data_IF_134802510156
#
_entry.id   IF_134802510156
#
_cell.length_a   1.000
_cell.length_b   1.000
_cell.length_c   1.000
_cell.angle_alpha   90.00
_cell.angle_beta   90.00
_cell.angle_gamma   90.00
#
_symmetry.space_group_name_H-M   'P 1'
#
loop_
_entity.id
_entity.type
_entity.pdbx_description
1 polymer ?
#
# COMPACT_ATOMS: atom_id res chain seq x y z
N UNK A 1 23.87 10.48 -41.04
CA UNK A 1 24.15 10.89 -39.87
C UNK A 1 22.29 11.25 -39.34
N UNK A 2 21.26 10.99 -40.00
CA UNK A 2 19.71 11.65 -40.15
C UNK A 2 18.39 10.92 -40.10
N UNK A 3 19.28 9.41 -39.71
CA UNK A 3 17.96 9.05 -39.04
C UNK A 3 17.27 8.94 -38.24
N UNK A 4 18.60 8.63 -37.05
CA UNK A 4 18.24 8.75 -35.49
C UNK A 4 17.96 9.73 -34.89
N UNK A 5 17.91 10.79 -35.57
CA UNK A 5 17.52 12.06 -34.93
C UNK A 5 15.92 12.21 -35.12
N UNK A 6 15.48 11.55 -36.27
CA UNK A 6 13.86 11.39 -36.92
C UNK A 6 13.09 10.88 -35.78
N UNK A 7 13.77 9.45 -35.57
CA UNK A 7 13.35 8.41 -34.96
C UNK A 7 12.69 8.66 -33.20
N UNK A 8 14.05 9.21 -32.90
CA UNK A 8 13.89 9.88 -31.44
C UNK A 8 12.85 11.07 -31.50
N UNK A 9 12.58 11.86 -32.29
CA UNK A 9 11.85 13.51 -31.88
C UNK A 9 10.34 12.30 -32.21
N UNK A 10 10.50 11.58 -33.27
CA UNK A 10 9.22 10.96 -33.26
C UNK A 10 8.49 9.69 -32.03
N UNK A 11 9.21 9.35 -31.08
CA UNK A 11 9.00 8.47 -30.17
C UNK A 11 9.04 9.69 -29.06
N UNK A 12 9.34 10.66 -29.10
CA UNK A 12 9.14 11.65 -27.59
C UNK A 12 7.92 12.02 -27.78
N UNK A 13 7.48 12.67 -29.07
CA UNK A 13 5.94 13.55 -29.85
C UNK A 13 4.93 12.25 -29.47
N UNK A 14 5.37 10.70 -29.83
CA UNK A 14 4.25 9.85 -29.62
C UNK A 14 4.28 9.51 -28.04
N UNK A 15 5.33 9.71 -27.12
CA UNK A 15 5.18 9.58 -25.85
C UNK A 15 4.43 10.73 -25.29
N UNK A 16 4.66 11.75 -25.54
CA UNK A 16 4.15 12.83 -24.51
C UNK A 16 2.31 12.92 -25.34
N UNK A 17 2.13 12.38 -26.31
CA UNK A 17 0.51 12.19 -26.73
C UNK A 17 -0.02 11.06 -25.84
N UNK A 18 0.44 10.05 -25.57
CA UNK A 18 0.35 8.78 -24.79
C UNK A 18 0.19 10.02 -23.19
N UNK A 19 0.82 10.13 -22.93
CA UNK A 19 0.61 11.19 -21.58
C UNK A 19 -0.06 11.90 -21.66
N UNK A 20 -0.72 13.16 -22.49
CA UNK A 20 -1.92 13.90 -22.65
C UNK A 20 -3.42 13.25 -22.65
N UNK A 21 -3.30 11.99 -22.88
CA UNK A 21 -4.56 11.33 -22.84
C UNK A 21 -5.00 11.03 -21.18
N UNK A 22 -4.22 10.93 -20.28
CA UNK A 22 -4.27 11.02 -19.09
C UNK A 22 -4.07 11.89 -17.90
N UNK A 23 -2.82 12.46 -18.32
CA UNK A 23 -2.20 13.89 -17.12
C UNK A 23 -2.23 14.79 -18.41
N UNK A 24 -2.39 15.98 -17.90
CA UNK A 24 -1.98 17.58 -17.99
C UNK A 24 -0.12 17.31 -18.00
N UNK A 25 0.25 18.24 -19.01
CA UNK A 25 1.47 18.63 -19.10
C UNK A 25 2.32 19.75 -17.78
N UNK A 26 1.30 20.25 -17.30
CA UNK A 26 1.90 21.38 -16.19
C UNK A 26 0.72 21.71 -15.38
N UNK A 27 1.48 21.45 -14.12
CA UNK A 27 0.89 21.46 -12.76
C UNK A 27 1.12 22.05 -11.90
N UNK A 28 1.26 24.05 -12.44
CA UNK A 28 1.44 24.96 -11.92
C UNK A 28 0.81 25.43 -10.79
N UNK A 29 -0.81 25.17 -10.51
CA UNK A 29 -1.69 25.37 -9.90
C UNK A 29 -2.08 24.27 -8.81
N UNK A 30 -2.72 24.64 -7.80
CA UNK A 30 -3.30 23.81 -7.05
C UNK A 30 -4.54 23.00 -7.38
N UNK A 31 -5.37 23.21 -8.14
CA UNK A 31 -6.48 23.03 -9.17
C UNK A 31 -5.65 21.40 -10.22
N UNK A 32 -4.35 21.99 -10.96
CA UNK A 32 -4.37 20.91 -11.52
C UNK A 32 -3.09 20.31 -11.21
N UNK A 33 -2.93 20.11 -9.81
CA UNK A 33 -2.11 19.21 -9.18
C UNK A 33 -3.55 18.29 -8.76
N UNK A 34 -4.32 18.90 -8.16
CA UNK A 34 -5.23 18.03 -7.73
C UNK A 34 -5.89 16.75 -8.51
N UNK A 35 -5.95 17.47 -9.47
CA UNK A 35 -6.95 16.60 -11.21
C UNK A 35 -6.03 15.80 -11.13
N UNK A 36 -4.33 15.94 -11.10
CA UNK A 36 -3.28 14.75 -12.02
C UNK A 36 -3.25 14.05 -10.39
N UNK A 37 -3.45 14.51 -8.88
CA UNK A 37 -3.93 13.21 -8.09
C UNK A 37 -4.84 12.54 -7.88
N UNK A 38 -5.96 12.86 -8.34
CA UNK A 38 -7.46 11.79 -8.67
C UNK A 38 -7.20 10.96 -9.76
N UNK A 39 -6.65 11.35 -10.79
CA UNK A 39 -6.04 10.63 -12.11
C UNK A 39 -5.64 9.72 -11.60
N UNK A 40 -4.05 9.99 -10.90
CA UNK A 40 -3.12 8.66 -10.10
C UNK A 40 -3.92 7.55 -9.47
N UNK A 41 -4.84 8.19 -8.46
CA UNK A 41 -5.80 7.47 -7.90
C UNK A 41 -6.90 6.78 -8.77
N UNK A 42 -7.53 7.16 -9.36
CA UNK A 42 -8.15 6.78 -10.27
C UNK A 42 -7.55 5.06 -11.07
N UNK A 43 -6.29 5.54 -11.58
CA UNK A 43 -5.50 4.71 -12.33
C UNK A 43 -4.88 3.45 -11.63
N UNK A 44 -4.94 4.09 -10.12
CA UNK A 44 -3.81 2.87 -9.46
C UNK A 44 -5.07 2.00 -8.82
N UNK A 45 -6.30 2.27 -8.93
CA UNK A 45 -7.63 1.44 -7.91
C UNK A 45 -7.73 0.89 -9.56
N UNK A 46 -8.13 1.53 -10.80
CA UNK A 46 -8.76 0.41 -11.66
C UNK A 46 -7.49 -0.49 -12.39
N UNK A 47 -6.11 -0.08 -11.82
CA UNK A 47 -4.90 -1.51 -12.20
C UNK A 47 -5.15 -2.28 -11.06
N UNK A 48 -4.84 -1.84 -9.59
CA UNK A 48 -5.33 -3.17 -9.19
C UNK A 48 -6.49 -3.66 -9.22
N UNK A 49 -7.73 -3.46 -9.19
CA UNK A 49 -8.91 -3.88 -9.53
C UNK A 49 -9.38 -4.84 -10.92
N UNK A 50 -7.92 -4.37 -12.08
CA UNK A 50 -8.28 -5.20 -12.92
C UNK A 50 -7.12 -6.49 -12.81
N UNK A 51 -5.99 -6.07 -12.08
CA UNK A 51 -4.79 -7.38 -12.07
C UNK A 51 -5.22 -8.43 -11.36
N UNK A 52 -6.20 -8.03 -9.86
CA UNK A 52 -6.54 -8.67 -9.03
C UNK A 52 -7.69 -9.63 -9.90
N UNK A 53 -7.97 -9.69 -10.63
CA UNK A 53 -9.68 -10.00 -11.83
C UNK A 53 -10.49 -9.46 -10.98
N UNK A 54 -10.90 -8.60 -10.40
CA UNK A 54 -11.67 -7.98 -9.16
C UNK A 54 -13.33 -7.49 -10.26
N UNK A 55 -12.75 -7.06 -10.93
CA UNK A 55 -14.04 -7.08 -12.37
C UNK A 55 -14.00 -7.79 -13.74
N UNK A 56 -14.86 -8.11 -14.16
CA UNK A 56 -15.24 -8.32 -15.68
C UNK A 56 -14.09 -7.34 -16.81
N UNK A 57 -13.69 -7.86 -18.06
CA UNK A 57 -13.31 -6.76 -18.75
C UNK A 57 -14.02 -6.00 -19.18
N UNK A 58 -15.19 -5.97 -19.88
CA UNK A 58 -15.66 -5.13 -20.41
C UNK A 58 -16.38 -4.00 -18.81
N UNK A 59 -15.61 -4.14 -18.03
CA UNK A 59 -15.60 -2.92 -16.69
C UNK A 59 -14.48 -1.60 -17.10
N UNK A 60 -13.92 -2.51 -17.63
CA UNK A 60 -12.34 -1.40 -18.12
C UNK A 60 -12.13 -0.82 -19.58
N UNK A 61 -11.55 0.22 -19.62
CA UNK A 61 -11.35 0.69 -21.31
C UNK A 61 -9.71 0.59 -20.95
N UNK A 62 -9.19 -0.11 -22.13
CA UNK A 62 -7.43 0.13 -22.76
C UNK A 62 -7.15 1.59 -22.47
N UNK A 63 -6.03 2.14 -22.09
CA UNK A 63 -5.58 3.06 -22.49
C UNK A 63 -4.08 2.98 -22.89
N UNK A 64 -3.10 3.53 -23.08
CA UNK A 64 -1.00 3.73 -23.27
C UNK A 64 -0.85 4.63 -22.40
N UNK A 65 -0.15 4.72 -21.67
CA UNK A 65 0.51 5.14 -20.76
C UNK A 65 2.13 5.07 -21.09
N UNK A 66 2.73 5.94 -22.30
CA UNK A 66 3.76 5.51 -22.93
C UNK A 66 3.83 4.11 -23.26
N UNK A 67 4.82 3.24 -22.75
CA UNK A 67 4.51 1.35 -23.60
C UNK A 67 4.15 0.93 -22.80
N UNK A 68 2.99 1.12 -21.39
CA UNK A 68 2.44 0.03 -21.00
C UNK A 68 0.74 0.20 -21.30
N UNK A 69 -0.51 -0.40 -21.32
CA UNK A 69 -0.71 -0.45 -21.70
C UNK A 69 -2.12 -0.60 -20.31
N UNK A 70 -2.49 0.23 -20.19
CA UNK A 70 -3.70 0.18 -18.42
C UNK A 70 -5.21 0.18 -18.81
N UNK A 71 -5.63 -0.52 -18.06
CA UNK A 71 -6.79 -0.46 -17.66
C UNK A 71 -7.57 0.47 -16.88
N UNK A 72 -8.97 1.37 -17.44
CA UNK A 72 -9.37 2.33 -16.39
C UNK A 72 -10.61 2.04 -16.24
N UNK A 73 -10.94 2.19 -14.99
CA UNK A 73 -12.78 1.41 -15.11
C UNK A 73 -13.43 2.66 -16.15
N UNK A 74 -14.73 1.98 -16.43
CA UNK A 74 -15.56 2.62 -17.31
C UNK A 74 -16.98 3.48 -16.23
N UNK A 75 -16.22 4.29 -15.99
CA UNK A 75 -17.55 5.21 -15.38
C UNK A 75 -19.21 4.76 -15.98
N UNK A 76 -19.63 4.24 -17.30
CA UNK A 76 -20.53 3.84 -17.75
C UNK A 76 -20.70 1.94 -17.97
N UNK A 77 -20.17 1.51 -17.01
CA UNK A 77 -20.07 0.33 -16.74
C UNK A 77 -21.09 -0.26 -16.35
N UNK A 78 -21.61 -1.47 -16.54
CA UNK A 78 -23.06 -2.02 -16.32
C UNK A 78 -22.83 -3.20 -15.49
N UNK A 79 -21.73 -3.20 -14.81
CA UNK A 79 -21.06 -4.31 -13.62
C UNK A 79 -21.53 -3.66 -12.17
N UNK A 80 -21.72 -3.96 -11.32
CA UNK A 80 -22.78 -3.43 -9.92
C UNK A 80 -21.22 -3.23 -9.27
N UNK A 81 -20.09 -4.25 -9.22
CA UNK A 81 -19.27 -4.09 -8.17
C UNK A 81 -18.38 -2.80 -9.33
N UNK A 82 -17.91 -2.44 -10.47
CA UNK A 82 -17.14 -1.41 -11.00
C UNK A 82 -17.68 -0.52 -10.43
N UNK A 83 -19.35 0.08 -11.04
CA UNK A 83 -20.25 1.28 -11.04
C UNK A 83 -20.35 1.56 -9.55
N UNK A 84 -19.97 0.71 -8.38
CA UNK A 84 -20.34 0.76 -6.90
C UNK A 84 -18.67 1.52 -6.29
N UNK A 85 -17.48 1.18 -7.33
CA UNK A 85 -15.87 1.51 -7.29
C UNK A 85 -15.91 3.12 -7.61
N UNK A 86 -16.81 2.84 -8.82
CA UNK A 86 -16.96 4.70 -9.05
C UNK A 86 -17.58 5.71 -8.52
N UNK A 87 -18.61 4.90 -8.16
CA UNK A 87 -19.74 5.90 -6.80
C UNK A 87 -18.49 6.39 -5.37
N UNK A 88 -17.96 5.09 -4.97
CA UNK A 88 -16.99 5.50 -4.26
C UNK A 88 -15.86 6.18 -4.11
N UNK A 89 -15.14 6.36 -5.56
CA UNK A 89 -14.03 7.23 -5.92
C UNK A 89 -14.27 8.59 -5.86
N UNK A 90 -16.02 8.73 -6.54
CA UNK A 90 -16.51 10.24 -6.55
C UNK A 90 -16.45 10.76 -4.88
N UNK A 91 -16.78 10.00 -3.83
CA UNK A 91 -17.00 10.74 -2.44
C UNK A 91 -15.19 10.48 -1.71
N UNK A 92 -14.50 9.96 -2.59
CA UNK A 92 -13.03 9.94 -2.04
C UNK A 92 -12.60 11.30 -2.86
N UNK A 93 -12.92 11.65 -4.14
CA UNK A 93 -12.26 13.16 -4.91
C UNK A 93 -13.18 14.18 -3.76
N UNK A 94 -14.46 13.89 -3.51
CA UNK A 94 -14.78 15.11 -2.84
C UNK A 94 -14.29 15.60 -1.76
N UNK A 95 -13.69 14.66 -0.56
CA UNK A 95 -13.00 14.58 0.47
C UNK A 95 -11.35 15.31 -0.04
N UNK A 96 -10.69 14.58 -1.30
CA UNK A 96 -9.37 14.83 -1.56
C UNK A 96 -9.82 16.70 -1.77
N UNK A 97 -11.04 17.15 -2.69
CA UNK A 97 -11.10 18.36 -2.84
C UNK A 97 -11.01 19.78 -1.55
N UNK A 98 -11.87 19.04 -0.90
CA UNK A 98 -11.75 19.77 0.09
C UNK A 98 -10.70 20.13 1.45
N UNK A 99 -9.51 19.24 1.27
CA UNK A 99 -8.29 18.85 1.84
C UNK A 99 -8.36 18.30 3.03
N UNK A 100 -9.29 17.49 3.14
CA UNK A 100 -10.07 16.44 4.13
C UNK A 100 -9.73 15.16 3.82
N UNK A 101 -9.11 14.64 3.02
CA UNK A 101 -8.82 13.19 3.08
C UNK A 101 -7.29 12.53 3.48
N UNK A 102 -7.07 12.10 4.46
CA UNK A 102 -5.47 11.71 4.87
C UNK A 102 -5.28 10.39 4.43
N UNK A 103 -5.87 9.39 4.36
CA UNK A 103 -6.20 8.16 3.72
C UNK A 103 -7.23 7.65 3.24
N UNK A 104 -6.90 7.16 1.67
CA UNK A 104 -7.75 6.27 1.50
C UNK A 104 -7.51 4.73 1.19
N UNK A 105 -8.80 3.82 2.08
CA UNK A 105 -7.85 2.37 2.20
C UNK A 105 -8.59 1.58 1.09
N UNK A 106 -8.23 0.62 0.90
CA UNK A 106 -9.05 -0.26 0.15
C UNK A 106 -8.44 -1.68 0.80
N UNK A 107 -9.87 -2.86 1.60
CA UNK A 107 -9.31 -3.76 2.12
C UNK A 107 -10.64 -4.58 1.35
N UNK A 108 -9.03 -6.15 0.89
CA UNK A 108 -10.26 -7.54 0.35
C UNK A 108 -10.32 -8.23 1.40
N UNK A 109 -10.89 -8.91 1.90
CA UNK A 109 -11.62 -9.93 2.67
C UNK A 109 -12.86 -10.78 2.31
N UNK A 110 -12.45 -11.83 2.43
CA UNK A 110 -13.67 -13.41 2.09
C UNK A 110 -14.75 -13.64 3.45
N UNK A 111 -14.48 -13.01 3.89
CA UNK A 111 -15.62 -12.99 5.19
C UNK A 111 -16.88 -11.98 4.81
N UNK A 112 -18.29 -11.55 4.78
CA UNK A 112 -18.60 -10.78 4.45
C UNK A 112 -19.35 -9.90 5.78
N UNK A 113 -19.67 -11.35 6.90
CA UNK A 113 -20.23 -10.45 8.33
C UNK A 113 -18.76 -9.92 8.81
N UNK A 114 -17.69 -9.91 8.43
CA UNK A 114 -16.31 -9.26 9.70
C UNK A 114 -15.68 -8.72 8.40
N UNK A 115 -15.96 -7.52 7.90
CA UNK A 115 -15.06 -6.62 6.83
C UNK A 115 -14.24 -6.23 7.37
N UNK A 116 -13.39 -6.15 8.89
CA UNK A 116 -12.66 -5.80 9.19
C UNK A 116 -11.56 -7.02 9.35
N UNK A 117 -11.71 -7.86 9.24
CA UNK A 117 -10.51 -9.48 8.97
C UNK A 117 -10.43 -9.23 7.27
N UNK A 118 -8.66 -8.84 6.94
CA UNK A 118 -8.45 -8.45 5.59
C UNK A 118 -7.59 -9.17 5.50
N UNK A 119 -7.87 -9.77 4.18
CA UNK A 119 -6.11 -10.45 3.84
C UNK A 119 -5.43 -9.66 3.01
N UNK A 120 -5.62 -8.50 2.26
CA UNK A 120 -4.95 -7.40 1.72
C UNK A 120 -5.47 -6.03 1.55
N UNK A 121 -4.72 -5.09 1.50
CA UNK A 121 -4.93 -3.78 1.81
C UNK A 121 -4.27 -2.88 0.84
N UNK A 122 -4.80 -1.93 0.45
CA UNK A 122 -4.39 -1.05 -0.44
C UNK A 122 -4.64 0.64 0.59
N UNK A 123 -3.36 1.23 0.58
CA UNK A 123 -3.56 2.35 1.00
C UNK A 123 -3.25 3.31 0.22
N UNK A 124 -3.45 4.73 0.07
CA UNK A 124 -3.56 6.10 -0.21
C UNK A 124 -3.10 6.96 0.56
N UNK A 125 -2.29 7.45 0.92
CA UNK A 125 -1.84 8.37 2.12
C UNK A 125 -1.68 9.66 1.26
N UNK A 126 -2.97 10.95 1.75
CA UNK A 126 -2.34 12.17 1.14
C UNK A 126 -1.99 12.99 2.33
N UNK A 127 -1.05 13.87 1.07
CA UNK A 127 -0.17 15.42 2.16
C UNK A 127 -0.39 16.79 1.35
N UNK A 128 -1.33 17.57 1.92
CA UNK A 128 -1.55 18.86 1.26
C UNK A 128 -0.64 19.99 1.52
N UNK A 129 0.00 20.50 1.01
CA UNK A 129 0.84 21.51 1.04
C UNK A 129 0.48 23.13 0.10
N UNK A 130 0.31 23.96 1.26
CA UNK A 130 0.49 25.22 0.76
C UNK A 130 1.62 25.61 -0.29
N UNK A 131 2.87 25.16 0.08
CA UNK A 131 4.18 25.88 -0.58
C UNK A 131 4.94 24.65 -1.32
N UNK A 132 3.87 23.54 -1.46
CA UNK A 132 5.18 22.25 -2.30
C UNK A 132 5.66 21.20 -0.61
N UNK A 133 5.99 20.11 -1.47
CA UNK A 133 6.01 19.15 -0.59
C UNK A 133 7.58 19.15 0.33
N UNK A 134 7.45 19.60 1.78
CA UNK A 134 8.43 19.78 2.61
C UNK A 134 8.73 18.18 2.97
N UNK A 135 9.96 17.90 2.10
CA UNK A 135 10.84 15.83 2.60
C UNK A 135 10.94 16.56 4.31
N UNK A 136 10.73 15.86 5.01
CA UNK A 136 11.76 15.61 6.47
C UNK A 136 12.69 14.63 6.26
N UNK A 137 13.58 14.87 5.44
CA UNK A 137 14.72 14.79 5.67
C UNK A 137 15.70 15.55 6.19
N UNK A 138 16.26 15.24 7.31
CA UNK A 138 17.57 15.84 7.71
C UNK A 138 18.11 16.52 6.94
N UNK A 139 18.21 17.83 6.37
CA UNK A 139 18.98 18.04 5.29
C UNK A 139 19.47 20.01 5.48
N UNK A 140 20.49 20.26 5.55
CA UNK A 140 20.88 21.34 5.22
C UNK A 140 20.22 22.53 4.63
N UNK A 141 19.45 23.16 5.51
CA UNK A 141 19.34 24.80 4.91
C UNK A 141 19.70 24.90 3.83
N UNK A 142 18.62 25.13 2.61
CA UNK A 142 18.56 25.97 1.32
C UNK A 142 18.86 25.09 -0.10
N UNK A 143 18.32 23.86 -0.50
CA UNK A 143 17.82 23.58 -1.55
C UNK A 143 16.11 23.29 -1.55
N UNK A 144 15.58 24.47 -1.96
CA UNK A 144 14.06 24.30 -2.54
C UNK A 144 14.62 23.02 -4.00
N UNK A 145 14.09 21.91 -3.36
CA UNK A 145 14.10 20.96 -4.85
C UNK A 145 12.97 21.20 -5.58
N UNK A 146 13.00 21.99 -6.66
CA UNK A 146 12.03 22.15 -7.75
C UNK A 146 11.53 20.83 -8.34
N UNK A 147 10.61 20.29 -8.07
CA UNK A 147 9.94 19.56 -8.91
C UNK A 147 9.57 19.58 -9.70
N UNK A 148 10.03 18.73 -11.06
CA UNK A 148 10.03 18.76 -12.39
C UNK A 148 8.96 18.14 -12.82
N UNK A 149 8.06 18.21 -14.07
CA UNK A 149 7.01 17.88 -14.46
C UNK A 149 7.67 16.44 -15.12
N UNK A 150 9.19 16.01 -15.52
CA UNK A 150 10.15 15.18 -16.02
C UNK A 150 9.94 14.02 -14.73
N UNK A 151 10.05 14.63 -13.42
CA UNK A 151 10.30 13.72 -12.23
C UNK A 151 8.98 12.88 -11.87
N UNK A 152 7.60 13.77 -12.39
CA UNK A 152 6.58 13.76 -11.73
C UNK A 152 6.19 12.69 -12.26
N UNK A 153 6.46 12.78 -13.95
CA UNK A 153 6.17 11.76 -15.41
C UNK A 153 6.98 10.27 -14.76
N UNK A 154 7.90 10.04 -14.43
CA UNK A 154 8.75 9.33 -14.03
C UNK A 154 8.48 8.33 -12.88
N UNK A 155 8.77 9.20 -11.91
CA UNK A 155 7.25 8.69 -10.68
C UNK A 155 6.38 8.25 -10.96
N UNK A 156 5.41 8.66 -11.68
CA UNK A 156 3.89 7.99 -12.40
C UNK A 156 3.91 6.51 -12.67
N UNK A 157 5.25 6.41 -13.92
CA UNK A 157 5.26 5.61 -14.01
C UNK A 157 5.84 4.51 -13.56
N UNK A 158 6.91 4.61 -12.97
CA UNK A 158 7.61 3.69 -11.66
C UNK A 158 6.43 3.17 -10.89
N UNK A 159 5.51 4.10 -10.33
CA UNK A 159 4.54 3.44 -9.41
C UNK A 159 3.61 2.48 -9.76
N UNK A 160 3.41 3.08 -11.33
CA UNK A 160 2.07 2.13 -12.32
C UNK A 160 2.61 1.07 -12.44
N UNK A 161 3.74 0.68 -12.71
CA UNK A 161 5.24 -0.08 -13.26
C UNK A 161 4.89 -1.47 -11.73
N UNK A 162 5.56 -0.47 -10.69
CA UNK A 162 5.85 -1.52 -9.57
C UNK A 162 4.25 -2.10 -9.03
N UNK A 163 3.15 -1.43 -9.14
CA UNK A 163 1.76 -1.99 -9.17
C UNK A 163 1.78 -3.03 -9.80
N UNK A 164 1.90 -3.07 -11.39
CA UNK A 164 2.31 -4.04 -11.94
C UNK A 164 2.38 -5.41 -11.55
N UNK A 165 3.69 -5.20 -11.32
CA UNK A 165 4.84 -6.50 -10.97
C UNK A 165 4.57 -6.42 -9.92
N UNK A 166 4.12 -6.06 -8.71
CA UNK A 166 3.71 -6.70 -7.43
C UNK A 166 2.53 -7.13 -7.92
N UNK A 167 0.97 -6.83 -8.02
CA UNK A 167 0.35 -7.85 -8.25
C UNK A 167 0.49 -9.02 -8.89
N UNK A 168 1.38 -8.81 -10.22
CA UNK A 168 1.67 -10.50 -10.94
C UNK A 168 2.33 -11.13 -10.08
N UNK A 169 3.18 -10.85 -9.01
CA UNK A 169 3.67 -11.55 -8.11
C UNK A 169 2.69 -12.19 -7.05
N UNK A 170 1.81 -11.40 -6.77
CA UNK A 170 0.41 -12.47 -5.60
C UNK A 170 -0.17 -13.45 -5.97
N UNK A 171 -0.32 -14.30 -5.15
CA UNK A 171 -1.34 -15.29 -5.13
C UNK A 171 -2.48 -14.68 -6.01
N UNK A 172 -3.12 -15.77 -6.85
CA UNK A 172 -4.58 -15.07 -7.11
C UNK A 172 -5.84 -15.05 -5.83
N UNK A 173 -6.33 -13.86 -6.26
CA UNK A 173 -7.74 -13.76 -5.13
C UNK A 173 -8.70 -15.16 -4.99
N UNK A 174 -9.04 -15.52 -3.84
CA UNK A 174 -10.04 -16.25 -3.52
C UNK A 174 -11.42 -15.90 -4.52
N UNK A 175 -11.94 -16.91 -4.75
CA UNK A 175 -13.28 -17.11 -5.88
C UNK A 175 -14.38 -15.94 -5.35
N UNK A 176 -14.37 -16.29 -3.94
CA UNK A 176 -15.61 -14.95 -3.25
C UNK A 176 -14.48 -13.83 -2.63
N UNK A 177 -14.55 -12.98 -2.89
CA UNK A 177 -13.82 -11.20 -2.56
C UNK A 177 -14.88 -10.41 -2.25
N UNK A 178 -14.54 -9.79 -1.12
CA UNK A 178 -15.47 -8.55 -0.88
C UNK A 178 -14.45 -7.81 -0.61
N UNK A 179 -14.58 -6.19 -1.13
CA UNK A 179 -14.33 -4.84 -1.27
C UNK A 179 -15.02 -4.07 0.10
N UNK A 180 -14.17 -3.59 0.69
CA UNK A 180 -14.26 -2.20 1.49
C UNK A 180 -13.74 -1.00 1.17
N UNK A 181 -14.46 -0.01 1.57
CA UNK A 181 -13.75 1.24 1.59
C UNK A 181 -13.39 2.24 2.34
N UNK A 182 -12.60 2.64 3.22
CA UNK A 182 -12.41 3.74 4.41
C UNK A 182 -11.86 4.77 3.70
N UNK A 183 -12.02 5.90 4.37
CA UNK A 183 -11.96 7.23 4.47
C UNK A 183 -11.49 7.34 5.78
N UNK A 184 -10.31 8.53 5.73
CA UNK A 184 -9.46 8.35 7.24
C UNK A 184 -9.42 10.19 6.54
N UNK A 185 -9.71 11.27 7.66
CA UNK A 185 -9.60 12.41 7.52
C UNK A 185 -8.71 12.95 8.25
N UNK A 186 -7.95 14.28 7.67
CA UNK A 186 -7.57 15.24 8.87
C UNK A 186 -8.25 15.92 9.93
N UNK A 187 -8.51 15.19 11.29
CA UNK A 187 -9.02 16.07 12.79
C UNK A 187 -9.34 17.27 12.85
N UNK A 188 -7.82 18.55 12.47
CA UNK A 188 -8.05 19.32 12.37
C UNK A 188 -8.56 20.21 11.51
N UNK A 189 -8.90 20.13 10.53
CA UNK A 189 -9.47 21.13 9.32
C UNK A 189 -11.18 20.02 8.79
N UNK A 190 -11.33 19.04 9.14
CA UNK A 190 -12.68 18.34 8.78
C UNK A 190 -13.33 18.17 9.99
N UNK A 191 -14.85 19.09 8.88
CA UNK A 191 -16.42 19.48 10.19
C UNK A 191 -16.59 17.94 10.69
N UNK A 192 -17.21 17.76 11.75
CA UNK A 192 -17.64 16.71 12.41
C UNK A 192 -18.57 16.27 11.88
N UNK A 193 -19.77 16.60 11.30
CA UNK A 193 -20.50 16.44 10.32
C UNK A 193 -20.56 16.08 8.51
N UNK A 194 -18.98 16.61 8.61
CA UNK A 194 -18.74 16.18 6.99
C UNK A 194 -18.99 14.55 6.55
N UNK A 195 -20.17 14.37 5.33
CA UNK A 195 -20.35 13.09 5.33
C UNK A 195 -19.78 13.00 3.62
N UNK A 196 -18.37 12.42 3.05
CA UNK A 196 -18.71 12.19 1.73
C UNK A 196 -19.99 11.56 0.95
N UNK A 197 -20.17 11.72 -0.19
CA UNK A 197 -20.75 10.71 -1.26
C UNK A 197 -20.85 9.76 -1.07
N UNK A 198 -21.79 8.83 -1.06
CA UNK A 198 -21.58 7.52 -0.81
C UNK A 198 -20.19 7.01 -0.04
N UNK A 199 -20.17 7.25 1.24
CA UNK A 199 -19.98 6.78 2.56
C UNK A 199 -21.08 7.49 4.23
N UNK A 200 -20.53 6.51 5.43
CA UNK A 200 -21.45 6.56 6.21
C UNK A 200 -20.14 6.46 7.68
N UNK A 201 -20.49 7.12 8.15
CA UNK A 201 -19.55 7.19 9.81
C UNK A 201 -19.39 5.28 10.02
N UNK A 202 -18.44 5.47 10.36
CA UNK A 202 -17.55 3.72 10.69
C UNK A 202 -17.41 3.82 12.10
N UNK A 203 -17.44 2.75 11.82
CA UNK A 203 -18.41 1.96 13.30
C UNK A 203 -16.58 1.43 13.92
N UNK A 204 -15.70 0.73 13.40
CA UNK A 204 -15.33 -0.07 13.71
C UNK A 204 -13.99 0.11 13.39
N UNK A 205 -12.62 0.70 13.90
CA UNK A 205 -11.09 1.16 13.50
C UNK A 205 -10.35 0.21 13.96
N UNK A 206 -10.30 -0.98 14.22
CA UNK A 206 -9.41 -2.02 14.19
C UNK A 206 -9.70 -3.16 12.94
N UNK A 207 -8.92 -3.28 12.11
CA UNK A 207 -8.18 -4.16 11.53
C UNK A 207 -7.51 -4.70 11.76
N UNK A 208 -7.55 -6.00 11.27
CA UNK A 208 -6.84 -7.33 11.47
C UNK A 208 -6.80 -7.92 10.23
N UNK A 209 -5.23 -8.21 9.85
CA UNK A 209 -5.16 -9.28 9.05
C UNK A 209 -5.14 -10.76 9.75
N UNK A 210 -5.51 -11.32 8.47
CA UNK A 210 -5.30 -12.65 8.95
C UNK A 210 -4.08 -12.89 8.84
N UNK A 211 -3.69 -13.36 9.76
CA UNK A 211 -2.22 -13.46 10.20
C UNK A 211 -1.22 -12.55 10.13
N UNK A 212 0.12 -12.46 9.79
CA UNK A 212 1.26 -11.69 9.69
C UNK A 212 1.20 -10.80 7.96
N UNK A 213 1.12 -9.63 8.20
CA UNK A 213 1.18 -8.59 6.87
C UNK A 213 2.60 -8.22 6.71
N UNK A 214 2.72 -8.31 5.71
CA UNK A 214 3.94 -8.05 4.75
C UNK A 214 3.40 -6.71 4.12
N UNK A 215 4.25 -5.97 4.04
CA UNK A 215 4.17 -4.30 4.02
C UNK A 215 5.14 -4.07 2.69
N UNK A 216 4.39 -3.54 1.54
CA UNK A 216 5.03 -2.76 0.14
C UNK A 216 4.98 -1.40 0.37
N UNK A 217 6.03 -1.26 0.11
CA UNK A 217 5.95 0.80 -0.06
C UNK A 217 6.35 0.62 -1.35
N UNK A 218 5.27 0.92 -1.81
CA UNK A 218 4.81 1.04 -3.27
C UNK A 218 6.05 1.80 -4.47
N UNK A 219 4.90 3.43 -4.21
CA UNK A 219 5.25 4.45 -4.16
C UNK A 219 5.30 5.61 -3.65
N UNK A 220 6.06 6.69 -4.00
CA UNK A 220 5.43 8.21 -3.48
C UNK A 220 5.76 8.89 -4.55
N UNK A 221 4.94 9.70 -4.68
CA UNK A 221 4.24 11.05 -5.80
C UNK A 221 4.47 12.27 -5.50
N UNK A 222 4.93 13.23 -5.56
CA UNK A 222 5.10 14.76 -5.03
C UNK A 222 4.83 15.63 -6.29
N UNK A 223 4.16 16.57 -6.23
CA UNK A 223 3.51 17.49 -7.36
C UNK A 223 3.66 18.88 -6.30
N UNK A 224 3.08 20.06 -6.71
CA UNK A 224 3.78 21.26 -6.28
C UNK A 224 2.86 21.44 -4.84
N UNK A 225 2.13 20.96 -4.63
CA UNK A 225 0.42 21.51 -4.34
C UNK A 225 0.30 19.93 -3.37
N UNK A 226 0.56 18.26 -3.63
CA UNK A 226 0.20 17.26 -3.26
C UNK A 226 1.10 16.45 -2.96
N UNK A 227 1.30 15.87 -2.19
CA UNK A 227 1.31 14.61 -1.87
C UNK A 227 1.09 12.81 -1.77
N UNK A 228 1.37 11.75 -2.62
CA UNK A 228 0.64 10.98 -2.60
C UNK A 228 1.10 9.82 -2.33
N UNK A 229 1.26 8.55 -1.49
CA UNK A 229 1.88 7.70 -0.63
C UNK A 229 1.24 6.01 -1.13
N UNK A 230 1.96 5.30 -1.51
CA UNK A 230 0.92 4.25 -2.53
C UNK A 230 1.57 3.29 -1.11
N UNK A 231 0.75 2.33 -0.27
CA UNK A 231 1.30 1.16 0.55
C UNK A 231 -0.07 0.23 0.20
N UNK A 232 0.95 -0.99 -0.01
CA UNK A 232 -0.02 -2.11 0.02
C UNK A 232 0.83 -3.48 0.97
N UNK A 233 -0.68 -3.56 1.74
CA UNK A 233 -0.38 -4.88 2.56
C UNK A 233 -0.59 -6.17 2.32
N UNK A 234 -0.19 -7.29 2.68
CA UNK A 234 -0.57 -8.67 2.25
C UNK A 234 -0.41 -9.66 2.97
N UNK A 235 -1.59 -10.67 3.39
CA UNK A 235 -1.03 -12.04 4.25
C UNK A 235 0.08 -12.37 3.76
N UNK A 236 1.39 -12.61 4.90
CA UNK A 236 2.49 -13.53 4.71
C UNK A 236 2.63 -14.86 3.59
N UNK A 237 1.42 -15.46 3.86
CA UNK A 237 1.46 -16.57 3.02
C UNK A 237 1.07 -16.05 1.80
N UNK A 238 0.89 -14.84 1.19
CA UNK A 238 -0.02 -14.90 -0.40
C UNK A 238 1.23 -14.14 -0.69
N UNK A 239 2.45 -14.25 -0.59
CA UNK A 239 3.66 -13.38 -0.88
C UNK A 239 4.71 -14.55 -1.53
N UNK A 240 4.50 -15.79 -1.42
CA UNK A 240 5.34 -16.74 -1.17
C UNK A 240 6.52 -16.66 -2.81
N UNK A 241 5.83 -16.28 -3.81
CA UNK A 241 6.70 -15.91 -5.24
C UNK A 241 7.70 -14.91 -4.86
N UNK A 242 7.46 -14.25 -3.98
CA UNK A 242 8.63 -13.21 -3.94
C UNK A 242 9.55 -13.23 -2.53
N UNK A 243 9.30 -14.05 -2.15
CA UNK A 243 10.45 -14.66 -1.17
C UNK A 243 11.63 -15.47 -1.44
N UNK A 244 10.83 -16.61 -2.22
CA UNK A 244 11.80 -17.36 -2.65
C UNK A 244 12.88 -16.97 -3.70
N UNK A 245 12.51 -15.61 -4.17
CA UNK A 245 13.93 -14.60 -4.95
C UNK A 245 15.00 -14.07 -4.05
N UNK A 246 14.40 -14.13 -2.18
CA UNK A 246 15.52 -13.64 -2.00
C UNK A 246 16.31 -14.46 -1.13
N UNK A 247 15.98 -15.68 -0.84
CA UNK A 247 17.06 -17.07 -0.52
C UNK A 247 17.23 -17.75 -1.29
N UNK A 248 18.46 -17.28 -1.90
CA UNK A 248 19.29 -17.95 -3.12
C UNK A 248 20.38 -17.45 -3.25
N UNK A 249 20.79 -16.49 -2.23
CA UNK A 249 22.49 -15.82 -1.95
C UNK A 249 22.42 -15.51 -0.41
N UNK A 250 22.36 -17.42 -0.06
CA UNK A 250 23.71 -17.14 1.43
C UNK A 250 24.29 -18.57 1.09
N UNK A 251 25.05 -19.42 0.40
CA UNK A 251 25.62 -20.72 0.02
C UNK A 251 27.33 -20.50 0.06
N UNK A 252 27.64 -20.27 1.31
CA UNK A 252 28.79 -19.92 1.24
C UNK A 252 29.45 -21.11 1.76
N UNK A 253 29.97 -22.07 0.34
CA UNK A 253 30.80 -23.15 0.45
C UNK A 253 32.22 -22.59 0.79
N UNK A 254 32.78 -23.03 2.35
CA UNK A 254 34.08 -23.28 2.91
C UNK A 254 34.45 -24.32 3.01
N UNK A 255 34.95 -24.99 2.50
CA UNK A 255 35.66 -26.07 2.12
C UNK A 255 37.09 -26.22 2.89
N UNK A 256 37.25 -27.16 4.06
CA UNK A 256 38.14 -27.88 4.46
C UNK A 256 38.65 -28.97 5.22
N UNK A 257 38.83 -29.53 4.18
CA UNK A 257 39.79 -30.80 4.12
C UNK A 257 39.60 -32.18 4.84
N UNK A 258 39.15 -33.06 4.32
CA UNK A 258 39.67 -34.53 4.00
C UNK A 258 40.86 -35.42 5.16
N UNK A 259 40.33 -36.00 5.47
CA UNK A 259 40.69 -37.37 5.65
C UNK A 259 41.26 -37.79 7.24
N UNK A 260 40.50 -38.70 7.87
CA UNK A 260 40.86 -40.08 8.44
C UNK A 260 39.86 -41.03 9.11
N UNK A 261 39.76 -42.58 8.18
CA UNK A 261 39.28 -43.67 8.73
C UNK A 261 38.36 -44.38 9.72
N UNK A 262 37.40 -44.68 9.07
CA UNK A 262 36.50 -46.11 9.84
C UNK A 262 37.21 -46.72 10.62
N UNK A 263 36.25 -46.71 11.64
CA UNK A 263 36.06 -47.74 11.97
C UNK A 263 34.88 -47.62 12.99
N UNK A 264 33.85 -48.55 13.57
CA UNK A 264 33.52 -50.13 13.08
C UNK A 264 31.85 -50.30 13.71
N UNK A 265 31.38 -51.67 13.15
CA UNK A 265 29.91 -51.35 13.78
C UNK A 265 29.67 -51.79 15.14
N UNK A 266 28.85 -51.63 16.05
CA UNK A 266 27.55 -52.90 16.69
C UNK A 266 27.07 -52.07 17.48
N UNK A 267 26.16 -51.90 18.08
CA UNK A 267 25.07 -53.18 18.27
C UNK A 267 23.48 -52.63 18.30
N UNK A 268 22.46 -54.03 17.80
CA UNK A 268 21.17 -53.65 18.00
C UNK A 268 20.91 -53.88 19.48
N UNK A 269 19.75 -53.40 20.21
CA UNK A 269 18.33 -54.32 20.06
C UNK A 269 17.27 -53.54 21.47
N UNK A 270 16.10 -53.47 21.02
CA UNK A 270 15.13 -53.86 21.67
C UNK A 270 14.65 -52.99 23.03
N UNK A 271 13.50 -52.58 22.78
CA UNK A 271 12.59 -53.03 23.89
C UNK A 271 11.91 -51.74 25.02
N UNK A 272 10.79 -51.99 25.42
CA UNK A 272 10.30 -50.68 26.18
C UNK A 272 10.00 -51.33 27.72
N UNK A 273 9.78 -49.97 28.22
CA UNK A 273 8.53 -49.45 29.55
C UNK A 273 8.93 -49.00 30.79
N UNK A 274 8.16 -47.91 30.80
CA UNK A 274 7.79 -47.03 32.13
C UNK A 274 8.79 -46.24 32.36
N UNK A 275 8.14 -44.93 32.72
CA UNK A 275 7.67 -44.26 34.22
C UNK A 275 8.80 -44.22 35.17
N UNK A 276 9.08 -42.71 35.55
CA UNK A 276 9.12 -41.95 36.78
C UNK A 276 10.29 -41.03 36.91
N UNK A 277 10.40 -39.89 36.59
CA UNK A 277 10.40 -38.93 38.40
C UNK A 277 11.76 -38.38 38.30
N UNK A 278 12.70 -37.56 38.86
CA UNK A 278 12.50 -36.36 38.54
C UNK A 278 14.06 -35.42 38.26
N UNK A 279 14.29 -34.30 37.65
CA UNK A 279 15.17 -33.43 38.56
C UNK A 279 15.42 -32.44 36.95
N UNK A 280 14.86 -30.71 37.15
CA UNK A 280 15.18 -29.97 36.27
C UNK A 280 16.64 -29.52 36.36
N UNK A 281 17.28 -28.90 36.40
CA UNK A 281 16.91 -27.77 35.64
C UNK A 281 17.28 -26.92 33.83
N UNK A 282 16.89 -26.10 32.80
CA UNK A 282 16.58 -24.40 32.90
C UNK A 282 15.56 -24.24 32.07
N UNK A 283 15.82 -23.10 32.43
CA UNK A 283 15.57 -21.89 31.12
C UNK A 283 14.89 -22.12 29.89
N UNK A 284 13.34 -21.32 29.26
CA UNK A 284 13.58 -20.82 28.86
C UNK A 284 12.40 -19.47 29.30
N UNK A 285 12.61 -18.01 29.13
CA UNK A 285 11.74 -17.33 29.29
C UNK A 285 11.38 -16.67 27.92
N UNK A 286 9.45 -16.68 28.16
CA UNK A 286 8.96 -16.00 27.47
C UNK A 286 8.93 -14.41 28.08
N UNK A 287 9.18 -13.82 26.74
CA UNK A 287 9.22 -12.64 26.78
C UNK A 287 7.76 -11.51 26.73
N UNK A 288 7.12 -11.68 27.53
CA UNK A 288 5.90 -10.76 27.81
C UNK A 288 6.32 -9.22 28.13
N UNK A 289 5.77 -8.71 27.10
CA UNK A 289 6.42 -6.91 27.44
C UNK A 289 5.07 -6.28 28.40
N UNK A 290 6.68 -6.40 30.09
CA UNK A 290 5.85 -5.09 30.70
C UNK A 290 5.24 -4.11 30.20
N UNK A 291 4.02 -3.18 31.02
CA UNK A 291 3.75 -2.41 31.16
C UNK A 291 4.64 -1.11 32.31
N UNK A 292 5.13 0.09 32.36
CA UNK A 292 5.81 0.29 33.73
C UNK A 292 5.00 0.72 35.06
N UNK A 293 5.39 0.67 35.90
CA UNK A 293 4.89 0.51 37.16
C UNK A 293 5.32 2.35 37.45
N UNK A 294 4.21 2.65 38.57
CA UNK A 294 4.39 4.07 38.10
C UNK A 294 5.27 4.21 39.67
N UNK A 295 6.37 5.47 39.92
CA UNK A 295 6.47 6.14 41.30
C UNK A 295 6.18 7.21 41.53
N UNK A 296 5.79 7.43 42.76
CA UNK A 296 4.78 8.14 43.75
C UNK A 296 6.10 9.51 44.20
N UNK A 297 5.59 10.98 43.47
CA UNK A 297 6.02 11.95 43.73
C UNK A 297 4.57 12.90 44.17
N UNK A 298 4.30 13.34 44.93
CA UNK A 298 3.73 14.29 45.17
C UNK A 298 3.59 15.57 44.55
N UNK A 299 3.09 16.03 43.62
CA UNK A 299 2.78 17.03 43.43
C UNK A 299 1.40 18.20 42.70
N UNK A 300 1.16 19.51 42.89
CA UNK A 300 -0.48 19.61 42.83
C UNK A 300 -1.00 19.94 41.58
N UNK A 301 -2.04 19.76 41.09
CA UNK A 301 -3.47 19.43 40.12
C UNK A 301 -3.23 20.87 38.98
N UNK A 302 -3.16 20.54 37.87
CA UNK A 302 -3.72 21.61 36.61
C UNK A 302 -4.28 20.68 36.46
N UNK A 303 -6.12 21.08 35.92
CA UNK A 303 -6.63 20.30 35.36
C UNK A 303 -6.56 19.90 33.33
N UNK A 304 -6.26 18.67 32.78
CA UNK A 304 -5.85 18.46 31.47
C UNK A 304 -7.30 18.09 30.97
N UNK A 305 -7.50 18.44 30.08
CA UNK A 305 -8.83 18.70 29.12
C UNK A 305 -8.65 17.02 28.04
N UNK A 306 -9.73 16.18 28.75
CA UNK A 306 -9.65 14.74 28.11
C UNK A 306 -9.19 14.15 26.64
N UNK A 307 -8.93 13.17 26.34
CA UNK A 307 -8.28 13.05 24.80
C UNK A 307 -9.45 12.65 24.00
N UNK A 308 -9.90 13.53 23.41
CA UNK A 308 -10.46 13.42 21.91
C UNK A 308 -10.28 12.08 21.05
N UNK A 309 -11.67 11.22 20.84
CA UNK A 309 -11.59 10.27 20.19
C UNK A 309 -11.41 10.62 18.82
N UNK A 310 -10.87 9.62 17.69
CA UNK A 310 -10.92 9.92 16.61
C UNK A 310 -11.83 9.26 15.64
N UNK A 311 -12.25 10.30 14.88
CA UNK A 311 -13.75 10.26 14.09
C UNK A 311 -13.68 9.52 12.75
N UNK A 312 -13.98 8.69 12.32
CA UNK A 312 -13.60 8.09 11.24
C UNK A 312 -14.90 7.40 10.19
N UNK A 313 -14.61 7.38 8.85
CA UNK A 313 -16.07 7.12 7.93
C UNK A 313 -16.00 5.72 7.07
N UNK A 314 -16.70 5.06 6.84
CA UNK A 314 -16.76 3.69 6.18
C UNK A 314 -17.95 3.27 5.75
N UNK A 315 -17.74 2.56 4.28
CA UNK A 315 -18.46 1.46 4.00
C UNK A 315 -18.53 0.18 2.86
#
# INVERSE_FOLDING_TARGET
MTTAGKQLNLKSTKRDATWKSLFENELRTREQSEVFVKQMVALAVSSITYLRGIFPEEAYRSRYLEDLCVKLIREDSTSRGASKIVKWMMGCFDALEKGYLHILFIGVHTNPDDPNYITESYQFRFKYTAKGPQMDILRNKNVEMQITIEDIKQASMLLVRKLFLLMQNLNVLPDDVFLSMKLYYYDDVTPPKYEPPGFKEGVCDTLWFEGTAVHFKVGDLHTPFHSLKVQVAVQSSRVNKLQKGNDLEETNETSQKHLTNLEELKHRRTGPDTCKEEDLPSQTVSAEFKTPRKANTRRKCIPKKPPVKRRKREQ
#
